data_IF_577597054099
#
_entry.id   IF_577597054099
#
_cell.length_a   1.000
_cell.length_b   1.000
_cell.length_c   1.000
_cell.angle_alpha   90.00
_cell.angle_beta   90.00
_cell.angle_gamma   90.00
#
_symmetry.space_group_name_H-M   'P 1'
#
loop_
_entity.id
_entity.type
_entity.pdbx_description
1 polymer ?
#
# COMPACT_ATOMS: atom_id res chain seq x y z
N UNK A 1 30.91 -17.37 -62.55
CA UNK A 1 32.45 -17.95 -61.41
C UNK A 1 33.09 -16.37 -60.86
N UNK A 2 33.08 -15.89 -60.02
CA UNK A 2 33.73 -14.69 -59.58
C UNK A 2 34.37 -14.56 -58.15
N UNK A 3 34.94 -14.98 -57.55
CA UNK A 3 35.49 -14.84 -56.24
C UNK A 3 36.16 -13.48 -55.99
N UNK A 4 36.25 -12.98 -54.83
CA UNK A 4 36.69 -11.41 -54.50
C UNK A 4 37.94 -11.58 -53.79
N UNK A 5 39.11 -10.58 -54.40
CA UNK A 5 39.77 -10.33 -52.99
C UNK A 5 40.44 -8.95 -53.57
N UNK A 6 41.39 -7.60 -52.72
CA UNK A 6 41.00 -7.25 -51.51
C UNK A 6 41.42 -5.72 -51.16
N UNK A 7 40.92 -5.02 -50.36
CA UNK A 7 41.76 -3.93 -49.67
C UNK A 7 41.10 -3.59 -48.94
N UNK A 8 42.05 -3.09 -47.57
CA UNK A 8 41.63 -2.65 -46.19
C UNK A 8 42.70 -1.43 -45.82
N UNK A 9 42.49 -0.40 -45.13
CA UNK A 9 41.80 -0.64 -43.83
C UNK A 9 41.51 1.08 -43.12
N UNK A 10 40.96 1.20 -42.04
CA UNK A 10 40.86 2.10 -40.97
C UNK A 10 39.89 3.35 -41.18
N UNK A 11 39.42 3.42 -39.81
CA UNK A 11 40.00 3.43 -38.61
C UNK A 11 38.39 3.61 -37.72
N UNK A 12 38.43 3.26 -36.17
CA UNK A 12 38.31 3.73 -35.13
C UNK A 12 36.49 3.33 -34.62
N UNK A 13 36.34 2.21 -33.54
CA UNK A 13 35.54 2.08 -32.87
C UNK A 13 35.11 3.17 -31.31
N UNK A 14 34.48 2.89 -30.38
CA UNK A 14 34.27 1.93 -29.81
C UNK A 14 32.79 1.53 -29.22
N UNK A 15 32.77 0.28 -28.97
CA UNK A 15 31.75 -0.21 -28.01
C UNK A 15 31.83 -0.04 -26.42
N UNK A 16 30.51 -0.03 -25.87
CA UNK A 16 30.79 -0.07 -24.35
C UNK A 16 30.07 -1.20 -23.56
N UNK A 17 30.78 -2.07 -23.67
CA UNK A 17 30.50 -3.57 -22.36
C UNK A 17 31.74 -3.14 -21.37
N UNK A 18 31.49 -3.10 -19.75
CA UNK A 18 31.89 -3.75 -19.33
C UNK A 18 31.04 -3.67 -17.75
N UNK A 19 30.45 -4.99 -17.65
CA UNK A 19 30.91 -6.00 -16.29
C UNK A 19 31.28 -4.74 -14.95
N UNK A 20 30.25 -5.11 -14.07
CA UNK A 20 30.85 -4.92 -12.47
C UNK A 20 30.93 -6.01 -11.75
N UNK A 21 32.27 -6.90 -12.04
CA UNK A 21 32.30 -7.57 -10.87
C UNK A 21 33.72 -7.47 -11.09
N UNK A 22 35.09 -7.87 -9.67
CA UNK A 22 36.03 -7.40 -9.09
C UNK A 22 36.19 -5.98 -8.54
N UNK A 23 36.19 -5.93 -7.58
CA UNK A 23 37.56 -5.62 -6.66
C UNK A 23 37.46 -6.06 -5.19
N UNK A 24 38.09 -6.20 -4.54
CA UNK A 24 38.42 -7.11 -3.72
C UNK A 24 39.04 -8.45 -3.41
N UNK A 25 40.33 -8.50 -3.85
CA UNK A 25 41.35 -9.62 -3.53
C UNK A 25 42.66 -8.99 -3.63
N UNK A 26 43.34 -8.85 -2.55
CA UNK A 26 44.60 -8.51 -1.97
C UNK A 26 45.01 -8.67 -1.03
N UNK A 27 46.09 -9.59 -0.62
CA UNK A 27 46.12 -10.19 0.65
C UNK A 27 46.28 -9.69 2.03
N UNK A 28 46.71 -10.35 3.25
CA UNK A 28 46.42 -9.79 4.57
C UNK A 28 48.39 -9.82 5.41
N UNK A 29 48.88 -9.25 6.18
CA UNK A 29 48.23 -8.81 7.63
C UNK A 29 49.14 -7.64 8.32
N UNK A 30 48.28 -7.33 9.06
CA UNK A 30 48.59 -6.69 10.72
C UNK A 30 47.48 -6.56 11.79
N UNK A 31 47.88 -7.67 12.65
CA UNK A 31 47.43 -7.24 13.64
C UNK A 31 47.18 -6.00 14.64
N UNK A 32 46.25 -5.49 14.97
CA UNK A 32 45.66 -4.38 15.33
C UNK A 32 44.43 -4.16 16.43
N UNK A 33 44.56 -4.74 17.48
CA UNK A 33 43.35 -4.59 18.63
C UNK A 33 42.53 -3.46 18.41
N UNK A 34 41.41 -3.47 17.81
CA UNK A 34 40.38 -2.35 18.69
C UNK A 34 39.05 -2.93 18.83
N UNK A 35 38.49 -2.70 20.07
CA UNK A 35 37.18 -3.06 20.19
C UNK A 35 36.07 -2.61 19.44
N UNK A 36 35.40 -3.68 18.91
CA UNK A 36 34.28 -3.53 17.85
C UNK A 36 33.13 -2.70 19.10
N UNK A 37 33.18 -1.20 18.65
CA UNK A 37 31.83 -0.61 18.88
C UNK A 37 30.46 -1.55 17.96
N UNK A 38 29.75 -2.04 18.70
CA UNK A 38 28.13 -2.97 18.16
C UNK A 38 27.63 -1.36 17.44
N UNK A 39 27.83 -0.67 16.17
CA UNK A 39 27.16 0.26 15.74
C UNK A 39 25.63 0.00 16.08
N UNK A 40 24.91 0.29 16.97
CA UNK A 40 23.72 0.43 17.28
C UNK A 40 23.14 1.50 16.03
N UNK A 41 22.21 0.73 15.09
CA UNK A 41 21.51 1.48 13.86
C UNK A 41 20.59 2.27 14.92
N UNK A 42 20.73 3.52 14.35
CA UNK A 42 19.63 4.86 15.23
C UNK A 42 18.52 4.53 14.49
N UNK A 43 17.70 4.12 15.02
CA UNK A 43 15.78 3.92 14.51
C UNK A 43 15.17 4.99 14.60
N UNK A 44 14.46 5.74 13.64
CA UNK A 44 13.89 6.64 13.46
C UNK A 44 12.18 6.48 14.39
N UNK A 45 12.06 7.85 15.32
CA UNK A 45 11.24 7.64 16.32
C UNK A 45 10.05 8.10 15.77
N UNK A 46 8.97 8.01 16.90
CA UNK A 46 7.60 8.47 16.35
C UNK A 46 7.56 9.93 15.44
N UNK A 47 6.69 9.91 14.49
CA UNK A 47 6.38 11.19 13.86
C UNK A 47 4.91 11.87 14.42
N UNK A 48 5.52 13.28 15.04
CA UNK A 48 4.61 13.89 15.85
C UNK A 48 3.91 15.29 15.16
N UNK A 49 5.04 15.40 13.82
CA UNK A 49 4.55 16.20 13.33
C UNK A 49 4.37 17.43 13.75
N UNK A 50 5.26 17.93 14.62
CA UNK A 50 5.70 18.91 15.46
C UNK A 50 5.38 20.41 14.45
N UNK A 51 6.15 20.65 13.42
CA UNK A 51 5.22 21.78 12.58
C UNK A 51 3.73 21.85 12.43
N UNK A 52 3.30 21.23 12.40
CA UNK A 52 1.49 21.09 12.06
C UNK A 52 1.22 21.88 13.02
N UNK A 53 1.44 21.18 14.12
CA UNK A 53 1.10 21.03 15.87
C UNK A 53 1.29 22.29 16.58
N UNK A 54 1.91 23.30 15.68
CA UNK A 54 2.67 24.58 16.32
C UNK A 54 2.12 25.17 15.37
N UNK A 55 1.37 25.00 14.68
CA UNK A 55 0.55 26.67 13.86
C UNK A 55 -0.77 26.33 14.41
N UNK A 56 -1.11 26.86 15.51
CA UNK A 56 -2.10 26.65 16.53
C UNK A 56 -3.23 27.99 15.76
N UNK A 57 -2.28 29.18 15.64
CA UNK A 57 -2.79 30.17 14.81
C UNK A 57 -2.85 30.22 13.16
N UNK A 58 -2.39 29.78 12.54
CA UNK A 58 -2.33 30.17 10.63
C UNK A 58 -3.29 29.50 10.59
N UNK A 59 -3.14 29.94 9.29
CA UNK A 59 -4.22 29.42 8.01
C UNK A 59 -4.28 27.69 7.99
N UNK A 60 -5.38 26.91 8.03
CA UNK A 60 -5.58 25.66 8.20
C UNK A 60 -5.08 25.02 6.52
N UNK A 61 -5.00 23.77 6.79
CA UNK A 61 -4.35 23.34 5.22
C UNK A 61 -5.63 22.88 4.94
N UNK A 62 -6.01 23.03 3.68
CA UNK A 62 -6.96 22.65 2.81
C UNK A 62 -7.34 21.11 2.22
N UNK A 63 -7.85 19.77 2.75
CA UNK A 63 -8.45 19.05 2.46
C UNK A 63 -9.44 18.43 1.86
N UNK A 64 -9.76 17.75 0.92
CA UNK A 64 -11.09 17.82 0.27
C UNK A 64 -11.19 15.60 0.30
N UNK A 65 -12.43 16.01 1.29
CA UNK A 65 -12.24 13.98 1.50
C UNK A 65 -13.91 13.62 0.80
N UNK A 66 -13.60 12.86 0.14
CA UNK A 66 -14.49 11.99 -0.56
C UNK A 66 -15.81 11.50 0.60
N UNK A 67 -16.90 11.79 0.79
CA UNK A 67 -17.83 11.70 1.56
C UNK A 67 -18.33 9.80 1.56
N UNK A 68 -18.22 9.36 0.29
CA UNK A 68 -18.49 8.04 0.07
C UNK A 68 -17.73 7.12 0.69
N UNK A 69 -16.10 7.21 0.38
CA UNK A 69 -15.04 6.90 0.08
C UNK A 69 -14.20 6.73 1.42
N UNK A 70 -14.19 7.92 2.11
CA UNK A 70 -13.71 8.58 3.17
C UNK A 70 -12.03 9.04 2.51
N UNK A 71 -11.68 9.32 1.14
CA UNK A 71 -10.19 9.19 1.08
C UNK A 71 -9.95 10.70 0.74
N UNK A 72 -8.58 11.03 1.47
CA UNK A 72 -8.21 12.64 1.28
C UNK A 72 -7.71 12.12 -0.09
N UNK A 73 -7.93 13.77 -0.64
CA UNK A 73 -7.60 14.38 -1.73
C UNK A 73 -6.99 15.77 -1.70
N UNK A 74 -6.27 16.17 -2.86
CA UNK A 74 -5.71 18.03 -3.00
C UNK A 74 -4.32 17.94 -2.14
N UNK A 75 -3.72 18.95 -2.30
CA UNK A 75 -2.15 19.19 -1.80
C UNK A 75 -1.49 18.61 -0.72
N UNK A 76 -2.60 18.70 0.56
CA UNK A 76 -2.04 17.97 1.50
C UNK A 76 -2.53 17.14 2.18
N UNK A 77 -2.81 16.41 1.25
CA UNK A 77 -3.42 14.82 1.69
C UNK A 77 -2.85 13.53 2.60
N UNK A 78 -0.92 14.10 1.99
CA UNK A 78 -0.01 12.78 2.69
C UNK A 78 0.22 13.74 3.99
N UNK A 79 0.02 14.86 4.30
CA UNK A 79 -0.02 15.77 5.71
C UNK A 79 -0.92 15.03 6.64
N UNK A 80 -2.48 14.94 5.87
CA UNK A 80 -3.53 15.04 6.79
C UNK A 80 -3.57 13.52 6.97
N UNK A 81 -3.19 12.39 6.22
CA UNK A 81 -3.49 10.87 6.55
C UNK A 81 -1.94 11.06 7.12
N UNK A 82 -0.79 11.48 7.59
CA UNK A 82 -0.02 11.50 8.37
C UNK A 82 -0.33 12.00 9.65
N UNK A 83 -0.99 13.21 9.84
CA UNK A 83 -1.86 13.52 11.28
C UNK A 83 -2.68 12.32 11.77
N UNK A 84 -3.73 11.82 10.95
CA UNK A 84 -4.61 11.11 11.31
C UNK A 84 -3.97 9.52 11.99
N UNK A 85 -2.73 9.14 11.64
CA UNK A 85 -2.28 8.23 11.96
C UNK A 85 -1.24 8.90 13.37
N UNK A 86 -1.18 9.88 14.10
CA UNK A 86 -0.40 10.73 14.88
C UNK A 86 -1.58 10.52 15.80
N UNK A 87 -2.07 11.28 15.67
CA UNK A 87 -3.26 11.07 16.75
C UNK A 87 -3.86 9.74 17.08
N UNK A 88 -3.88 8.80 16.27
CA UNK A 88 -4.42 7.48 16.19
C UNK A 88 -3.28 6.86 17.65
N UNK A 89 -2.04 7.26 17.23
CA UNK A 89 -0.82 6.86 17.91
C UNK A 89 -0.57 7.91 19.47
N UNK A 90 -1.30 9.14 19.79
CA UNK A 90 -1.04 9.87 20.66
C UNK A 90 -2.03 10.10 21.78
N UNK A 91 -3.47 10.20 21.13
CA UNK A 91 -4.10 9.91 21.74
C UNK A 91 -5.37 9.33 22.11
N UNK A 92 -5.08 7.96 21.35
CA UNK A 92 -6.10 6.99 21.38
C UNK A 92 -5.10 5.53 22.93
N UNK A 93 -5.96 5.11 23.65
CA UNK A 93 -5.44 4.25 24.28
C UNK A 93 -5.36 2.69 23.84
N UNK A 94 -4.32 2.32 23.93
CA UNK A 94 -3.81 1.16 22.89
C UNK A 94 -4.87 -0.01 23.75
N UNK A 95 -4.95 0.22 25.29
CA UNK A 95 -6.44 -0.99 26.11
C UNK A 95 -7.29 -0.78 25.55
N UNK A 96 -8.34 -0.25 24.92
CA UNK A 96 -9.20 -0.42 23.95
C UNK A 96 -9.35 -1.19 23.43
N UNK A 97 -9.78 -2.41 23.79
CA UNK A 97 -10.61 -3.74 22.62
C UNK A 97 -10.48 -3.64 21.65
N UNK A 98 -12.13 -2.87 21.11
CA UNK A 98 -12.28 -2.53 19.87
C UNK A 98 -12.39 -0.79 19.86
N UNK A 99 -12.35 -0.25 18.51
CA UNK A 99 -13.00 1.04 18.47
C UNK A 99 -14.21 1.51 18.73
N UNK A 100 -15.39 0.38 18.93
CA UNK A 100 -17.07 1.10 19.49
C UNK A 100 -16.63 1.19 20.75
N UNK A 101 -15.69 0.44 21.72
CA UNK A 101 -15.34 0.68 22.76
C UNK A 101 -14.52 2.33 23.45
N UNK A 102 -14.16 2.99 22.19
CA UNK A 102 -13.62 4.09 22.45
C UNK A 102 -14.52 5.17 22.67
N UNK A 103 -14.64 6.17 23.64
CA UNK A 103 -15.47 6.99 24.44
C UNK A 103 -15.81 7.95 23.43
N UNK A 104 -17.20 8.25 23.02
CA UNK A 104 -17.44 9.91 21.85
C UNK A 104 -16.82 10.54 22.42
N UNK A 105 -16.69 11.08 23.71
CA UNK A 105 -16.01 12.59 23.98
C UNK A 105 -14.78 12.38 23.51
N UNK A 106 -13.40 11.13 23.71
CA UNK A 106 -12.77 10.84 22.63
C UNK A 106 -12.56 11.16 21.06
N UNK A 107 -13.84 10.42 20.73
CA UNK A 107 -13.62 10.52 19.07
C UNK A 107 -14.32 12.49 18.76
N UNK A 108 -15.17 12.92 19.53
CA UNK A 108 -15.24 14.02 19.26
C UNK A 108 -13.73 15.31 19.37
N UNK A 109 -13.45 15.01 20.78
CA UNK A 109 -11.57 15.77 20.70
C UNK A 109 -11.09 15.25 19.58
N UNK A 110 -10.78 14.11 18.81
CA UNK A 110 -9.90 13.79 17.82
C UNK A 110 -10.33 14.63 16.47
N UNK A 111 -12.01 14.84 16.10
CA UNK A 111 -12.74 15.29 15.18
C UNK A 111 -12.52 17.18 15.26
N UNK A 112 -12.21 17.46 16.44
CA UNK A 112 -11.97 19.17 16.88
C UNK A 112 -10.71 19.27 16.54
N UNK A 113 -9.88 18.46 17.10
CA UNK A 113 -8.11 18.43 16.32
C UNK A 113 -7.87 18.64 15.22
N UNK A 114 -8.58 17.93 14.46
CA UNK A 114 -8.64 17.77 12.98
C UNK A 114 -9.11 19.20 12.07
N UNK A 115 -10.12 19.66 12.67
CA UNK A 115 -10.86 20.92 12.26
C UNK A 115 -10.30 22.27 12.74
N UNK A 116 -8.93 22.21 13.94
CA UNK A 116 -8.04 23.27 14.39
C UNK A 116 -6.61 23.21 12.98
N UNK A 117 -6.18 22.01 12.52
CA UNK A 117 -5.57 22.32 11.69
C UNK A 117 -5.70 21.95 10.12
N UNK A 118 -6.93 21.37 9.42
CA UNK A 118 -7.55 21.41 8.59
C UNK A 118 -8.53 22.23 7.92
N UNK A 119 -9.06 22.32 6.66
CA UNK A 119 -10.06 23.24 6.10
C UNK A 119 -10.59 22.19 5.43
N UNK A 120 -11.85 21.44 6.18
CA UNK A 120 -12.05 20.59 5.54
C UNK A 120 -14.08 20.77 5.61
N UNK A 121 -14.88 20.63 4.75
CA UNK A 121 -16.06 20.75 4.51
C UNK A 121 -16.89 19.70 5.64
N UNK A 122 -17.55 20.38 6.62
CA UNK A 122 -17.63 19.26 7.87
C UNK A 122 -19.26 18.71 7.45
N UNK A 123 -19.34 17.10 7.05
CA UNK A 123 -20.27 16.68 7.30
C UNK A 123 -20.35 15.31 8.65
N UNK A 124 -21.39 14.95 8.64
CA UNK A 124 -21.98 13.25 9.30
C UNK A 124 -20.40 12.18 8.64
N UNK A 125 -20.86 12.09 7.42
CA UNK A 125 -20.48 11.04 6.59
C UNK A 125 -18.63 11.09 6.64
N UNK A 126 -18.47 12.57 6.23
CA UNK A 126 -16.55 12.85 6.39
C UNK A 126 -16.30 12.63 7.66
N UNK A 127 -17.32 13.13 8.75
CA UNK A 127 -16.59 12.66 10.32
C UNK A 127 -16.40 11.17 10.44
N UNK A 128 -17.64 10.25 10.07
CA UNK A 128 -17.18 9.07 10.44
C UNK A 128 -16.41 8.25 9.04
N UNK A 129 -16.15 8.59 7.85
CA UNK A 129 -14.78 8.24 7.58
C UNK A 129 -13.79 8.59 7.65
N UNK A 130 -13.67 9.86 8.69
CA UNK A 130 -12.27 10.25 8.97
C UNK A 130 -11.82 9.30 10.18
N UNK A 131 -12.74 9.50 11.12
CA UNK A 131 -12.74 8.54 12.43
C UNK A 131 -12.07 6.80 11.97
N UNK A 132 -13.06 6.20 11.01
CA UNK A 132 -12.67 5.10 10.37
C UNK A 132 -11.52 4.90 10.25
N UNK A 133 -10.72 5.88 9.31
CA UNK A 133 -9.40 6.09 9.30
C UNK A 133 -8.43 5.77 10.56
N UNK A 134 -8.51 6.45 11.19
CA UNK A 134 -8.04 6.86 12.68
C UNK A 134 -7.73 5.23 13.21
N UNK A 135 -9.28 5.38 13.41
CA UNK A 135 -9.59 3.66 13.83
C UNK A 135 -8.64 2.26 13.12
N UNK A 136 -8.73 2.43 12.01
CA UNK A 136 -7.92 2.04 11.08
C UNK A 136 -6.54 1.63 11.11
N UNK A 137 -5.77 2.94 11.75
CA UNK A 137 -4.43 3.30 12.22
C UNK A 137 -4.14 2.62 13.55
N UNK A 138 -4.86 3.23 14.32
CA UNK A 138 -5.00 3.16 15.45
C UNK A 138 -4.90 1.28 15.84
N UNK A 139 -5.77 0.24 14.98
CA UNK A 139 -5.53 -1.41 15.03
C UNK A 139 -4.48 -1.49 14.50
N UNK A 140 -3.89 -0.87 13.42
CA UNK A 140 -2.30 -0.86 12.42
C UNK A 140 -1.53 -0.75 13.88
N UNK A 141 -1.56 0.07 14.26
CA UNK A 141 -0.74 0.64 15.46
C UNK A 141 -0.07 -0.73 16.87
N UNK A 142 -1.37 -1.14 16.94
CA UNK A 142 -1.37 -1.96 17.82
C UNK A 142 -0.86 -3.28 17.59
N UNK A 143 -1.42 -3.82 16.14
CA UNK A 143 -0.61 -4.95 15.66
C UNK A 143 1.00 -4.92 15.47
N UNK A 144 1.37 -3.62 14.92
CA UNK A 144 2.53 -3.21 14.77
C UNK A 144 3.44 -3.45 16.57
N UNK A 145 2.82 -2.66 17.64
CA UNK A 145 3.38 -3.01 18.62
C UNK A 145 3.36 -4.70 18.83
N UNK A 146 2.31 -5.45 18.93
CA UNK A 146 2.08 -6.88 19.43
C UNK A 146 3.53 -7.83 18.35
N UNK A 147 3.54 -7.33 16.87
CA UNK A 147 4.59 -8.15 16.09
C UNK A 147 6.16 -7.72 16.62
N UNK A 148 6.16 -6.09 16.79
CA UNK A 148 7.61 -5.85 16.49
C UNK A 148 8.36 -5.54 17.73
N UNK A 149 7.39 -5.40 19.14
CA UNK A 149 7.83 -5.66 20.78
C UNK A 149 7.32 -6.88 21.21
N UNK A 150 5.93 -6.95 22.04
CA UNK A 150 4.97 -7.53 22.90
C UNK A 150 6.03 -9.17 22.37
N UNK A 151 6.26 -10.15 20.96
CA UNK A 151 6.66 -11.09 21.01
C UNK A 151 7.63 -11.92 20.31
N UNK A 152 8.68 -10.50 20.61
CA UNK A 152 9.54 -10.48 19.90
C UNK A 152 10.43 -9.68 20.45
N UNK A 153 10.51 -9.38 21.95
CA UNK A 153 11.52 -9.05 22.88
C UNK A 153 13.26 -9.21 22.81
N UNK A 154 13.22 -10.15 22.42
CA UNK A 154 14.59 -11.23 22.00
C UNK A 154 15.34 -10.54 20.99
N UNK A 155 14.66 -9.82 20.07
CA UNK A 155 14.93 -9.19 18.59
C UNK A 155 15.48 -7.68 18.62
N UNK A 156 15.33 -7.35 19.44
CA UNK A 156 15.37 -5.87 19.90
C UNK A 156 16.75 -4.93 20.83
N UNK A 157 16.99 -4.18 20.09
CA UNK A 157 18.48 -3.78 20.76
C UNK A 157 18.15 -2.82 21.99
N UNK A 158 18.58 -3.94 22.96
CA UNK A 158 18.87 -3.67 24.60
C UNK A 158 18.67 -1.94 24.08
N UNK A 159 17.78 -1.09 24.67
CA UNK A 159 17.69 0.51 24.78
C UNK A 159 17.00 1.42 24.18
N UNK A 160 16.19 0.46 23.48
CA UNK A 160 15.01 0.80 22.50
C UNK A 160 13.93 0.37 23.57
N UNK A 161 12.61 1.18 23.75
CA UNK A 161 11.14 0.41 24.07
C UNK A 161 10.07 0.98 23.66
N UNK A 162 9.25 0.44 23.55
CA UNK A 162 7.49 0.85 23.17
C UNK A 162 7.13 2.51 23.59
N UNK A 163 7.84 2.55 24.95
CA UNK A 163 7.75 3.52 26.01
C UNK A 163 8.48 4.85 25.85
N UNK A 164 10.06 4.85 25.24
CA UNK A 164 10.96 5.93 25.21
C UNK A 164 10.44 6.20 23.62
N UNK A 165 10.03 5.00 22.47
CA UNK A 165 9.86 5.67 21.26
C UNK A 165 8.13 6.08 20.73
N UNK A 166 7.44 5.60 21.63
CA UNK A 166 6.03 6.37 21.47
C UNK A 166 5.09 7.29 22.21
N UNK A 167 6.44 7.19 23.77
CA UNK A 167 5.57 7.90 24.34
C UNK A 167 4.40 7.29 25.43
N UNK A 168 4.40 6.09 25.33
CA UNK A 168 3.64 4.85 26.38
C UNK A 168 4.06 4.67 27.29
N UNK A 169 2.65 4.71 28.79
CA UNK A 169 3.37 4.45 30.09
C UNK A 169 4.14 3.06 30.13
N UNK A 170 4.72 3.00 30.95
CA UNK A 170 5.18 1.37 31.90
C UNK A 170 3.95 0.15 31.91
N UNK A 171 3.03 1.06 32.87
CA UNK A 171 2.07 0.38 33.24
C UNK A 171 1.00 -0.04 31.90
N UNK A 172 1.02 1.06 31.16
CA UNK A 172 -0.41 0.96 30.17
C UNK A 172 0.64 -0.23 29.16
N UNK A 173 1.79 -0.53 29.09
CA UNK A 173 2.76 -0.94 28.43
C UNK A 173 2.20 -2.68 29.27
N UNK A 174 2.78 -2.67 30.07
CA UNK A 174 2.44 -4.37 30.81
C UNK A 174 1.14 -4.64 30.20
N UNK A 175 -0.16 -3.92 30.77
CA UNK A 175 -1.19 -4.11 30.70
C UNK A 175 -1.41 -4.81 29.01
N UNK A 176 -1.15 -4.04 28.22
CA UNK A 176 -1.22 -4.66 26.83
C UNK A 176 -0.42 -5.84 26.36
N UNK A 177 0.70 -6.11 26.81
CA UNK A 177 1.34 -7.03 26.69
C UNK A 177 0.52 -8.26 27.81
N UNK A 178 0.20 -8.20 29.00
CA UNK A 178 -1.27 -8.96 29.04
C UNK A 178 -1.91 -9.38 28.44
N UNK A 179 -2.52 -8.38 28.01
CA UNK A 179 -3.86 -8.68 27.12
C UNK A 179 -3.37 -9.84 25.75
N UNK A 180 -2.40 -9.36 25.27
CA UNK A 180 -1.72 -10.23 24.11
C UNK A 180 -1.25 -11.30 24.07
N UNK A 181 -1.10 -11.70 25.27
CA UNK A 181 -0.49 -13.06 25.76
C UNK A 181 -1.77 -14.19 26.02
N UNK A 182 -2.79 -13.76 26.14
CA UNK A 182 -3.98 -14.79 26.07
C UNK A 182 -4.32 -15.57 25.18
N UNK A 183 -4.79 -16.46 25.86
CA UNK A 183 -4.98 -17.65 25.05
C UNK A 183 -6.07 -17.04 23.48
N UNK A 184 -7.17 -17.11 24.17
CA UNK A 184 -7.98 -16.03 23.42
C UNK A 184 -7.95 -15.09 22.35
N UNK A 185 -6.77 -14.52 22.95
CA UNK A 185 -6.29 -13.49 21.95
C UNK A 185 -5.83 -13.90 20.05
N UNK A 186 -4.39 -14.68 20.96
CA UNK A 186 -3.55 -15.68 20.10
C UNK A 186 -4.74 -16.82 19.19
N UNK A 187 -5.73 -17.42 19.65
CA UNK A 187 -6.92 -18.30 18.91
C UNK A 187 -7.31 -17.13 17.62
N UNK A 188 -7.83 -15.59 18.26
CA UNK A 188 -8.35 -15.03 17.29
C UNK A 188 -7.16 -14.11 16.22
N UNK A 189 -5.77 -14.25 16.29
CA UNK A 189 -5.06 -13.66 15.97
C UNK A 189 -4.45 -14.87 14.78
N UNK A 190 -4.30 -16.55 15.24
CA UNK A 190 -4.01 -17.45 14.10
C UNK A 190 -5.13 -17.62 12.65
N UNK A 191 -6.41 -17.66 13.05
CA UNK A 191 -7.74 -17.73 12.40
C UNK A 191 -7.11 -16.65 11.10
N UNK A 192 -6.84 -15.75 10.87
CA UNK A 192 -6.89 -14.56 10.21
C UNK A 192 -5.37 -15.16 9.34
N UNK A 193 -4.31 -15.47 9.81
CA UNK A 193 -2.98 -15.91 9.86
C UNK A 193 -3.33 -17.06 8.87
N UNK A 194 -3.82 -18.42 9.10
CA UNK A 194 -4.24 -19.66 8.45
C UNK A 194 -4.70 -19.26 6.96
N UNK A 195 -5.85 -18.30 7.22
CA UNK A 195 -6.94 -17.91 6.22
C UNK A 195 -5.38 -17.50 5.11
N UNK A 196 -4.60 -15.91 5.01
CA UNK A 196 -4.30 -15.53 4.78
C UNK A 196 -2.70 -16.83 4.39
N UNK A 197 -2.56 -17.67 4.94
CA UNK A 197 -1.61 -19.07 3.97
C UNK A 197 -2.26 -19.67 3.06
N UNK A 198 -3.68 -19.57 3.06
CA UNK A 198 -4.65 -20.24 1.81
C UNK A 198 -4.59 -19.46 0.59
N UNK A 199 -4.34 -18.07 0.43
CA UNK A 199 -4.15 -17.26 -0.12
C UNK A 199 -3.01 -17.54 -1.70
N UNK A 200 -3.34 -18.48 -2.44
CA UNK A 200 -2.62 -18.78 -3.98
C UNK A 200 -2.29 -17.55 -4.89
N UNK A 201 -3.18 -16.03 -5.08
CA UNK A 201 -3.29 -15.13 -5.67
C UNK A 201 -3.38 -14.15 -5.14
N UNK A 202 -2.20 -13.98 -4.17
CA UNK A 202 -1.40 -12.28 -3.68
C UNK A 202 -1.88 -11.38 -4.90
N UNK A 203 -2.48 -10.34 -4.21
CA UNK A 203 -1.73 -9.13 -5.31
C UNK A 203 -0.01 -8.56 -5.04
N UNK A 204 0.05 -7.72 -6.29
CA UNK A 204 1.42 -7.11 -5.81
C UNK A 204 1.61 -5.63 -5.58
N UNK A 205 0.46 -5.07 -5.15
CA UNK A 205 0.17 -3.43 -4.94
C UNK A 205 1.39 -2.95 -3.40
N UNK A 206 2.22 -2.43 -3.10
CA UNK A 206 2.50 -1.45 -2.25
C UNK A 206 1.39 -0.66 -1.89
N UNK A 207 1.76 0.58 -1.36
CA UNK A 207 0.97 1.53 -0.50
C UNK A 207 -0.31 1.97 -1.75
N UNK A 208 -0.18 2.27 -2.69
CA UNK A 208 -0.84 2.78 -3.84
C UNK A 208 -2.07 1.57 -3.81
N UNK A 209 -2.50 0.54 -4.05
CA UNK A 209 -3.28 -0.45 -4.17
C UNK A 209 -4.01 -0.33 -5.37
N UNK A 210 -5.47 -0.48 -5.54
CA UNK A 210 -5.84 -0.11 -6.97
C UNK A 210 -5.86 0.63 -7.37
N UNK A 211 -6.03 2.16 -6.46
CA UNK A 211 -6.38 3.53 -6.94
C UNK A 211 -5.24 4.18 -7.91
N UNK A 212 -4.15 3.66 -7.07
CA UNK A 212 -2.67 4.19 -8.24
C UNK A 212 -2.97 3.28 -9.39
N UNK A 213 -3.32 1.92 -9.49
CA UNK A 213 -3.16 1.01 -10.59
C UNK A 213 -4.02 1.45 -11.43
N UNK A 214 -5.29 1.84 -10.94
CA UNK A 214 -6.74 2.61 -12.20
C UNK A 214 -6.70 3.99 -12.73
N UNK A 215 -6.09 4.80 -11.77
CA UNK A 215 -4.76 6.44 -12.21
C UNK A 215 -3.92 5.85 -13.29
N UNK A 216 -3.34 4.91 -12.86
CA UNK A 216 -2.39 4.38 -14.40
C UNK A 216 -2.74 4.16 -15.42
N UNK A 217 -4.14 3.19 -15.25
CA UNK A 217 -4.45 2.36 -16.42
C UNK A 217 -5.37 3.07 -16.91
N UNK A 218 -5.50 4.23 -16.47
CA UNK A 218 -6.66 5.48 -17.06
C UNK A 218 -5.53 6.18 -17.80
N UNK A 219 -4.41 6.57 -17.52
CA UNK A 219 -3.58 7.27 -18.15
C UNK A 219 -3.19 6.81 -19.46
N UNK A 220 -2.56 5.30 -19.54
CA UNK A 220 -2.17 4.56 -20.64
C UNK A 220 -3.12 4.59 -21.87
N UNK A 221 -4.82 4.34 -20.97
CA UNK A 221 -5.94 4.31 -22.32
C UNK A 221 -5.58 5.86 -22.41
N UNK A 222 -6.12 6.99 -22.16
CA UNK A 222 -5.76 8.37 -23.09
C UNK A 222 -4.32 8.89 -23.59
N UNK A 223 -3.54 7.98 -23.41
CA UNK A 223 -1.75 8.02 -24.17
C UNK A 223 -2.56 7.51 -25.81
N UNK A 224 -2.99 5.97 -25.39
CA UNK A 224 -3.25 4.88 -27.07
C UNK A 224 -4.66 5.91 -27.31
N UNK A 225 -5.64 6.71 -26.73
CA UNK A 225 -6.05 7.22 -27.69
C UNK A 225 -5.29 8.61 -28.69
N UNK A 226 -4.65 9.23 -28.18
CA UNK A 226 -3.58 10.60 -28.14
C UNK A 226 -3.04 10.19 -29.56
N UNK A 227 -2.38 9.05 -29.20
CA UNK A 227 -1.19 8.32 -30.52
C UNK A 227 -2.44 7.87 -32.13
N UNK A 228 -3.50 7.38 -31.59
CA UNK A 228 -4.48 6.62 -32.29
C UNK A 228 -5.08 7.95 -33.11
N UNK A 229 -5.39 9.12 -32.58
CA UNK A 229 -5.56 10.32 -33.29
C UNK A 229 -4.52 11.02 -33.75
N UNK A 230 -3.47 10.95 -33.13
CA UNK A 230 -2.54 11.41 -34.25
C UNK A 230 -1.89 10.84 -35.32
N UNK A 231 -2.08 9.57 -35.73
CA UNK A 231 -2.18 8.62 -36.34
C UNK A 231 -3.18 8.54 -37.72
N UNK A 232 -4.36 9.28 -37.59
CA UNK A 232 -5.69 9.48 -38.43
C UNK A 232 -5.19 10.83 -38.65
N UNK A 233 -5.67 11.92 -39.70
CA UNK A 233 -5.21 12.77 -39.54
C UNK A 233 -6.68 13.62 -40.00
N UNK A 234 -7.38 13.61 -38.78
CA UNK A 234 -8.88 13.50 -38.82
C UNK A 234 -8.84 14.39 -37.34
N UNK A 235 -9.65 15.83 -37.95
CA UNK A 235 -9.49 17.14 -36.90
C UNK A 235 -9.73 16.74 -35.43
N UNK A 236 -9.53 17.32 -34.38
CA UNK A 236 -9.59 17.37 -33.06
C UNK A 236 -11.28 17.28 -32.78
N UNK A 237 -11.87 16.41 -33.14
CA UNK A 237 -13.82 16.48 -32.99
C UNK A 237 -13.52 16.86 -31.22
N UNK A 238 -13.84 18.01 -31.05
CA UNK A 238 -14.17 18.95 -29.38
C UNK A 238 -15.04 18.24 -28.29
N UNK A 239 -15.47 16.88 -28.81
CA UNK A 239 -16.30 16.83 -27.77
C UNK A 239 -16.03 15.02 -27.10
N UNK A 240 -14.62 14.84 -26.77
CA UNK A 240 -14.32 13.19 -26.87
C UNK A 240 -14.40 13.22 -25.56
N UNK A 241 -15.80 12.45 -25.05
CA UNK A 241 -16.25 12.22 -23.84
C UNK A 241 -14.77 10.96 -22.91
N UNK A 242 -14.03 11.38 -21.53
CA UNK A 242 -13.44 10.52 -21.36
C UNK A 242 -13.49 8.97 -20.94
N UNK A 243 -12.19 8.16 -21.42
CA UNK A 243 -12.18 6.37 -21.28
C UNK A 243 -13.15 6.41 -20.22
N UNK A 244 -13.62 4.87 -20.51
CA UNK A 244 -14.69 4.29 -19.53
C UNK A 244 -13.22 3.55 -18.20
N UNK A 245 -14.02 3.83 -17.10
CA UNK A 245 -12.87 3.05 -16.46
C UNK A 245 -12.49 1.33 -16.35
N UNK A 246 -11.45 1.13 -16.04
CA UNK A 246 -11.12 -0.34 -16.36
C UNK A 246 -11.69 -0.95 -15.38
N UNK A 247 -12.37 -2.05 -15.81
CA UNK A 247 -12.85 -3.55 -15.51
C UNK A 247 -12.52 -4.18 -14.06
N UNK A 248 -13.06 -4.51 -13.43
CA UNK A 248 -12.27 -5.11 -12.30
C UNK A 248 -12.05 -6.80 -13.02
N UNK A 249 -12.11 -7.29 -13.14
CA UNK A 249 -11.29 -8.67 -14.03
C UNK A 249 -10.20 -7.82 -14.60
N UNK A 250 -9.90 -6.90 -15.52
CA UNK A 250 -8.75 -6.04 -15.75
C UNK A 250 -8.31 -5.51 -14.66
N UNK A 251 -8.28 -5.02 -13.60
CA UNK A 251 -7.84 -4.33 -12.33
C UNK A 251 -7.01 -5.76 -11.89
N UNK A 252 -8.09 -6.71 -11.84
CA UNK A 252 -7.55 -7.75 -10.86
C UNK A 252 -6.72 -9.07 -11.64
N UNK A 253 -6.24 -9.07 -13.03
CA UNK A 253 -5.18 -9.54 -13.85
C UNK A 253 -4.35 -8.58 -13.52
N UNK A 254 -4.21 -7.35 -13.80
CA UNK A 254 -2.99 -6.50 -14.18
C UNK A 254 -2.37 -6.56 -12.31
N UNK A 255 -3.17 -6.31 -11.26
CA UNK A 255 -2.50 -6.76 -9.66
C UNK A 255 -1.86 -7.79 -9.39
N UNK A 256 -1.31 -8.90 -10.30
CA UNK A 256 -0.92 -10.36 -10.87
C UNK A 256 -0.30 -10.18 -11.55
N UNK A 257 0.19 -9.09 -12.44
CA UNK A 257 1.54 -9.33 -13.56
C UNK A 257 2.59 -8.62 -12.14
N UNK A 258 4.10 -9.01 -13.16
CA UNK A 258 5.29 -8.48 -13.02
C UNK A 258 5.34 -7.41 -13.87
N UNK A 259 6.10 -6.57 -14.09
CA UNK A 259 6.51 -5.63 -15.38
C UNK A 259 6.84 -6.26 -16.29
N UNK A 260 7.03 -7.66 -16.18
CA UNK A 260 8.27 -7.96 -17.34
C UNK A 260 6.07 -9.08 -18.21
N UNK A 261 5.17 -8.85 -17.58
CA UNK A 261 3.94 -9.19 -17.54
C UNK A 261 3.49 -10.60 -17.18
N UNK A 262 4.54 -11.28 -16.91
CA UNK A 262 4.28 -12.91 -16.03
C UNK A 262 3.31 -12.69 -15.17
N UNK A 263 2.51 -13.49 -14.73
CA UNK A 263 1.59 -14.16 -13.39
C UNK A 263 2.74 -14.42 -12.39
N UNK A 264 2.31 -14.06 -11.70
CA UNK A 264 2.84 -14.47 -9.81
C UNK A 264 2.90 -16.07 -9.42
N UNK A 265 1.73 -16.51 -9.89
CA UNK A 265 1.50 -17.85 -9.40
C UNK A 265 0.70 -18.56 -10.44
N UNK A 266 1.12 -19.76 -10.93
CA UNK A 266 0.00 -21.03 -11.72
C UNK A 266 -1.57 -20.69 -11.20
N UNK A 267 -1.68 -20.65 -10.24
CA UNK A 267 -2.81 -20.40 -9.74
C UNK A 267 -3.53 -18.84 -10.58
N UNK A 268 -2.67 -18.21 -10.11
CA UNK A 268 -3.17 -16.39 -10.70
C UNK A 268 -3.41 -16.51 -12.69
N UNK A 269 -2.24 -17.27 -12.53
CA UNK A 269 -2.53 -17.79 -14.68
C UNK A 269 -3.89 -18.40 -15.12
N UNK A 270 -4.19 -19.24 -14.12
CA UNK A 270 -5.18 -20.18 -14.67
C UNK A 270 -6.28 -18.93 -14.72
N UNK A 271 -6.90 -18.33 -13.68
CA UNK A 271 -7.72 -17.16 -13.52
C UNK A 271 -7.71 -16.28 -14.63
N UNK A 272 -6.57 -15.93 -14.67
CA UNK A 272 -6.28 -15.07 -15.80
C UNK A 272 -7.14 -15.86 -17.21
N UNK A 273 -6.58 -16.78 -17.41
CA UNK A 273 -6.83 -17.53 -19.30
C UNK A 273 -8.29 -17.83 -18.97
N UNK A 274 -8.82 -17.81 -17.75
CA UNK A 274 -10.57 -18.06 -17.76
C UNK A 274 -11.17 -16.92 -17.49
N UNK A 275 -10.61 -15.69 -17.36
CA UNK A 275 -11.24 -14.46 -17.74
C UNK A 275 -11.26 -14.25 -19.23
N UNK A 276 -10.14 -14.23 -19.87
CA UNK A 276 -10.02 -14.07 -21.13
C UNK A 276 -10.95 -14.80 -21.81
N UNK A 277 -11.19 -15.89 -21.63
CA UNK A 277 -12.38 -17.15 -21.95
C UNK A 277 -13.66 -16.02 -21.79
N UNK A 278 -13.88 -15.76 -20.73
CA UNK A 278 -15.12 -15.46 -20.08
C UNK A 278 -15.50 -13.85 -20.74
N UNK A 279 -14.29 -13.17 -21.33
CA UNK A 279 -14.76 -11.62 -21.70
C UNK A 279 -14.83 -11.67 -23.28
N UNK A 280 -14.25 -13.15 -24.04
CA UNK A 280 -14.38 -13.27 -25.54
C UNK A 280 -15.67 -13.72 -25.08
N UNK A 281 -16.59 -14.68 -25.07
CA UNK A 281 -17.76 -15.52 -24.83
C UNK A 281 -19.38 -13.93 -24.18
N UNK A 282 -18.24 -12.76 -23.24
CA UNK A 282 -19.26 -11.73 -23.28
C UNK A 282 -19.55 -10.67 -24.38
N UNK A 283 -18.28 -10.61 -25.05
CA UNK A 283 -18.19 -9.92 -26.66
C UNK A 283 -19.16 -10.72 -27.20
N UNK A 284 -19.00 -11.89 -27.52
CA UNK A 284 -19.80 -12.60 -28.38
C UNK A 284 -21.53 -12.38 -28.60
N UNK A 285 -21.43 -12.21 -26.65
CA UNK A 285 -23.30 -12.02 -26.37
C UNK A 285 -23.51 -13.45 -25.56
N UNK A 286 -22.23 -14.56 -25.52
CA UNK A 286 -22.49 -16.14 -24.84
C UNK A 286 -22.79 -15.83 -23.38
N UNK A 287 -21.93 -14.63 -22.90
CA UNK A 287 -22.03 -14.55 -21.20
C UNK A 287 -22.66 -12.85 -20.94
N UNK A 288 -23.59 -13.01 -20.15
CA UNK A 288 -24.36 -12.13 -19.55
C UNK A 288 -23.36 -11.75 -17.77
N UNK A 289 -22.74 -10.54 -17.90
CA UNK A 289 -22.51 -10.52 -16.39
C UNK A 289 -23.57 -10.16 -15.80
N UNK A 290 -24.11 -10.38 -14.23
CA UNK A 290 -25.11 -10.03 -13.74
C UNK A 290 -25.05 -10.26 -11.92
N UNK A 291 -25.06 -8.58 -11.77
CA UNK A 291 -24.93 -8.21 -10.26
C UNK A 291 -23.45 -9.14 -9.58
N UNK A 292 -24.13 -10.13 -8.29
CA UNK A 292 -22.74 -11.22 -8.31
C UNK A 292 -22.03 -11.66 -8.98
N UNK A 293 -22.83 -12.35 -10.25
CA UNK A 293 -22.13 -13.37 -11.36
C UNK A 293 -21.31 -12.29 -12.20
N UNK A 294 -20.04 -11.38 -12.14
CA UNK A 294 -19.65 -10.88 -12.65
C UNK A 294 -18.27 -12.18 -13.60
N UNK A 295 -17.33 -11.20 -14.34
CA UNK A 295 -16.10 -12.24 -15.16
C UNK A 295 -15.53 -12.55 -14.43
N UNK A 296 -15.22 -11.51 -13.26
CA UNK A 296 -14.11 -12.65 -12.23
C UNK A 296 -14.50 -13.30 -11.36
N UNK A 297 -15.62 -13.05 -10.62
CA UNK A 297 -16.32 -13.90 -9.20
C UNK A 297 -16.58 -15.32 -9.81
N UNK A 298 -16.68 -15.15 -11.52
CA UNK A 298 -17.26 -16.67 -12.47
C UNK A 298 -15.56 -17.72 -12.24
N UNK A 299 -14.90 -16.63 -12.98
CA UNK A 299 -13.50 -16.78 -13.30
C UNK A 299 -12.60 -17.61 -12.05
N UNK A 300 -12.54 -17.09 -11.12
CA UNK A 300 -12.05 -17.56 -9.55
C UNK A 300 -13.20 -18.81 -9.06
N UNK A 301 -14.39 -19.02 -9.60
CA UNK A 301 -15.45 -19.94 -8.37
C UNK A 301 -15.78 -19.88 -7.74
N UNK A 302 -17.04 -20.33 -7.32
CA UNK A 302 -17.66 -19.91 -5.99
C UNK A 302 -16.73 -20.96 -5.12
N UNK A 303 -15.58 -20.80 -4.00
CA UNK A 303 -15.63 -21.10 -3.18
C UNK A 303 -15.98 -20.02 -2.08
N UNK A 304 -16.69 -20.86 -1.23
CA UNK A 304 -17.51 -19.93 -0.02
C UNK A 304 -16.57 -19.39 1.02
N UNK A 305 -14.96 -19.78 0.97
CA UNK A 305 -14.39 -19.14 1.61
C UNK A 305 -13.39 -17.95 1.27
N UNK A 306 -13.53 -17.47 -0.31
CA UNK A 306 -13.09 -16.39 -1.02
C UNK A 306 -13.76 -15.16 -0.44
N UNK A 307 -15.17 -14.73 -0.37
CA UNK A 307 -15.59 -13.91 0.02
C UNK A 307 -15.37 -12.88 1.03
N UNK A 308 -14.42 -13.19 2.21
CA UNK A 308 -14.33 -12.81 3.16
C UNK A 308 -13.85 -11.41 2.92
N UNK A 309 -12.35 -11.98 1.41
CA UNK A 309 -11.29 -10.55 1.63
C UNK A 309 -10.83 -10.28 0.36
N UNK A 310 -11.85 -10.09 -0.46
CA UNK A 310 -11.80 -9.66 -2.02
C UNK A 310 -12.56 -7.92 -1.77
N UNK A 311 -11.91 -7.09 -1.06
CA UNK A 311 -12.33 -6.09 -1.43
C UNK A 311 -11.23 -5.12 -1.17
#
# INVERSE_FOLDING_TARGET
MATPTPGTPLLSSPSLSLSWQSRYLTSPPASFHNATKVLVKKLRGSTRLRTLTRRINEKRLQVYIDAATGRPSGPNRVTFTSYLGALAREKVSILHPSWDQVNESTKKLLWEDILAHFDIVPSEAVRGKTLSSIASMWRHFKTYLTTRWALNEDKINRGMTPCNMYGINEDTWRQFVQIRSTASWEKKRKKPQEVQTKNDTPHRFSRGGYQVLEEKLMAEKIKLREEHTSECDIEPRTNTSPPSPPSRHVKWKRARMTSSGQFTSESALQIAKRIDSLEMQSKQGMFHPSGHQDILTTAIGFQEHLYQYIW
#
